data_IF_116616081197
#
_entry.id   IF_116616081197
#
_cell.length_a   1.000
_cell.length_b   1.000
_cell.length_c   1.000
_cell.angle_alpha   90.00
_cell.angle_beta   90.00
_cell.angle_gamma   90.00
#
_symmetry.space_group_name_H-M   'P 1'
#
loop_
_entity.id
_entity.type
_entity.pdbx_description
1 polymer ?
#
# COMPACT_ATOMS: atom_id res chain seq x y z
N UNK A 1 9.15 -15.98 13.35
CA UNK A 1 10.21 -14.69 14.14
C UNK A 1 11.07 -15.30 15.61
N UNK A 2 11.92 -15.37 15.44
CA UNK A 2 13.01 -15.58 17.14
C UNK A 2 12.50 -14.12 18.00
N UNK A 3 12.28 -14.64 18.96
CA UNK A 3 12.00 -13.42 19.90
C UNK A 3 13.61 -13.07 20.12
N UNK A 4 13.85 -11.17 21.20
CA UNK A 4 15.03 -11.13 21.78
C UNK A 4 15.11 -12.67 22.64
N UNK A 5 14.94 -13.27 23.38
CA UNK A 5 15.31 -14.32 23.93
C UNK A 5 16.17 -15.40 23.38
N UNK A 6 14.95 -15.97 22.43
CA UNK A 6 15.56 -16.89 21.36
C UNK A 6 17.16 -16.21 20.85
N UNK A 7 16.94 -14.97 20.53
CA UNK A 7 17.86 -14.79 19.40
C UNK A 7 19.54 -14.43 20.57
N UNK A 8 19.39 -14.31 21.74
CA UNK A 8 19.91 -14.20 22.98
C UNK A 8 20.27 -15.42 22.96
N UNK A 9 19.71 -16.52 23.59
CA UNK A 9 20.25 -17.70 23.23
C UNK A 9 21.01 -18.63 22.42
N UNK A 10 20.85 -17.66 21.28
CA UNK A 10 21.12 -18.67 19.81
C UNK A 10 22.57 -18.10 20.12
N UNK A 11 22.69 -16.59 20.31
CA UNK A 11 24.17 -15.79 19.99
C UNK A 11 25.08 -16.37 21.32
N UNK A 12 24.84 -16.77 22.43
CA UNK A 12 25.83 -17.27 23.55
C UNK A 12 25.95 -18.67 23.10
N UNK A 13 25.18 -19.81 22.46
CA UNK A 13 25.31 -20.78 22.32
C UNK A 13 26.08 -21.18 21.36
N UNK A 14 26.26 -20.17 20.22
CA UNK A 14 26.94 -20.13 18.90
C UNK A 14 28.19 -19.55 19.13
N UNK A 15 28.40 -18.24 19.98
CA UNK A 15 29.74 -18.47 20.29
C UNK A 15 30.28 -18.62 21.62
N UNK A 16 29.82 -19.65 22.57
CA UNK A 16 30.29 -20.91 23.15
C UNK A 16 30.24 -19.98 24.96
N UNK A 17 29.60 -18.75 24.88
CA UNK A 17 29.83 -17.71 26.15
C UNK A 17 28.68 -18.69 26.96
N UNK A 18 29.12 -19.03 28.28
CA UNK A 18 27.77 -18.83 29.94
C UNK A 18 27.61 -17.76 30.32
N UNK A 19 26.35 -17.51 30.62
CA UNK A 19 26.13 -16.43 31.33
C UNK A 19 26.52 -16.04 32.66
N UNK A 20 27.61 -16.58 33.01
CA UNK A 20 28.03 -15.94 33.81
C UNK A 20 29.50 -15.63 33.48
N UNK A 21 30.18 -16.04 32.59
CA UNK A 21 31.09 -15.19 31.44
C UNK A 21 30.53 -13.90 30.82
N UNK A 22 29.28 -13.51 30.60
CA UNK A 22 28.79 -12.23 29.97
C UNK A 22 28.54 -11.55 31.19
N UNK A 23 28.40 -11.64 32.52
CA UNK A 23 27.78 -11.06 33.28
C UNK A 23 29.10 -10.67 34.25
N UNK A 24 30.03 -11.53 33.77
CA UNK A 24 31.21 -10.63 34.42
C UNK A 24 32.07 -9.64 33.37
N UNK A 25 32.00 -10.07 32.15
CA UNK A 25 32.51 -9.62 30.94
C UNK A 25 31.65 -7.94 31.16
N UNK A 26 30.74 -7.69 31.17
CA UNK A 26 29.87 -6.21 31.80
C UNK A 26 30.00 -5.67 32.64
N UNK A 27 29.98 -6.54 33.84
CA UNK A 27 30.68 -6.13 35.14
C UNK A 27 32.15 -4.77 35.26
N UNK A 28 32.41 -5.62 34.18
CA UNK A 28 34.42 -5.38 34.08
C UNK A 28 34.07 -4.12 33.25
N UNK A 29 33.35 -4.26 32.07
CA UNK A 29 33.01 -2.71 31.23
C UNK A 29 32.11 -1.52 31.79
N UNK A 30 31.69 -1.85 33.31
CA UNK A 30 31.28 -0.85 34.08
C UNK A 30 29.67 -0.84 34.14
N UNK A 31 29.04 -2.06 33.72
CA UNK A 31 27.38 -2.43 34.03
C UNK A 31 27.52 -3.37 34.69
N UNK A 32 27.14 -3.17 35.90
CA UNK A 32 26.41 -4.07 37.03
C UNK A 32 25.80 -5.07 36.85
N UNK A 33 25.77 -6.14 36.28
CA UNK A 33 24.68 -6.88 35.96
C UNK A 33 25.26 -8.54 36.92
N UNK A 34 23.76 -9.40 37.12
CA UNK A 34 24.32 -10.38 37.64
C UNK A 34 23.71 -11.50 36.76
N UNK A 35 24.66 -13.03 37.27
CA UNK A 35 24.54 -14.04 36.43
C UNK A 35 22.84 -14.51 36.09
N UNK A 36 21.85 -13.97 37.06
CA UNK A 36 20.67 -14.53 37.84
C UNK A 36 19.87 -13.63 36.58
N UNK A 37 20.28 -12.25 36.63
CA UNK A 37 19.58 -11.37 35.07
C UNK A 37 19.69 -12.00 33.93
N UNK A 38 20.77 -12.09 33.15
CA UNK A 38 21.14 -13.10 32.52
C UNK A 38 20.26 -13.98 31.92
N UNK A 39 20.77 -14.76 32.79
CA UNK A 39 19.59 -16.12 33.05
C UNK A 39 17.86 -16.21 32.81
N UNK A 40 17.42 -14.66 33.20
CA UNK A 40 15.85 -13.62 33.04
C UNK A 40 15.76 -13.62 31.66
N UNK A 41 16.73 -12.89 31.18
CA UNK A 41 16.84 -12.23 29.68
C UNK A 41 16.81 -13.79 28.67
N UNK A 42 17.63 -14.68 29.14
CA UNK A 42 17.69 -15.93 28.17
C UNK A 42 16.22 -16.70 28.36
N UNK A 43 15.37 -16.63 29.17
CA UNK A 43 14.21 -17.66 29.48
C UNK A 43 13.06 -16.48 29.43
N UNK A 44 13.08 -15.02 29.40
CA UNK A 44 11.97 -13.79 28.58
C UNK A 44 11.36 -14.02 29.69
N UNK A 45 11.98 -14.07 31.05
CA UNK A 45 11.54 -13.63 32.31
C UNK A 45 11.29 -12.29 32.93
N UNK A 46 12.36 -11.61 31.93
CA UNK A 46 12.59 -10.31 32.04
C UNK A 46 12.42 -9.83 30.79
N UNK A 47 11.36 -8.87 30.43
CA UNK A 47 11.34 -8.59 29.28
C UNK A 47 11.89 -6.98 28.48
N UNK A 48 12.43 -6.69 29.51
CA UNK A 48 13.21 -5.56 29.38
C UNK A 48 14.35 -4.82 29.41
N UNK A 49 15.33 -4.88 29.06
CA UNK A 49 16.67 -4.68 29.29
C UNK A 49 17.24 -3.28 29.02
N UNK A 50 17.41 -2.52 29.55
CA UNK A 50 18.18 -1.37 29.21
C UNK A 50 18.83 -1.22 27.64
N UNK A 51 18.90 0.54 27.02
CA UNK A 51 19.53 0.37 25.39
C UNK A 51 21.01 -0.29 26.19
N UNK A 52 21.22 0.63 27.52
CA UNK A 52 22.84 0.21 28.00
C UNK A 52 23.18 -1.22 28.02
N UNK A 53 22.57 -2.00 28.71
CA UNK A 53 22.83 -3.23 28.12
C UNK A 53 23.01 -4.04 27.00
N UNK A 54 21.35 -3.44 26.25
CA UNK A 54 21.63 -3.95 25.27
C UNK A 54 22.39 -4.07 24.48
N UNK A 55 23.16 -2.55 23.90
CA UNK A 55 24.32 -2.27 23.40
C UNK A 55 25.79 -3.20 23.58
N UNK A 56 25.65 -3.53 25.10
CA UNK A 56 26.95 -4.03 25.85
C UNK A 56 27.06 -5.72 25.26
N UNK A 57 25.44 -6.04 25.53
CA UNK A 57 25.16 -7.28 25.21
C UNK A 57 25.72 -7.46 23.71
N UNK A 58 25.25 -6.90 22.50
CA UNK A 58 25.24 -6.77 21.14
C UNK A 58 27.01 -6.82 20.80
N UNK A 59 27.71 -5.52 21.87
CA UNK A 59 29.33 -5.85 21.26
C UNK A 59 29.91 -6.88 21.79
N UNK A 60 29.37 -7.66 23.13
CA UNK A 60 29.88 -8.77 23.85
C UNK A 60 29.81 -10.09 22.74
N UNK A 61 28.57 -10.12 22.14
CA UNK A 61 28.42 -10.78 21.31
C UNK A 61 28.78 -10.63 19.78
N UNK A 62 29.41 -9.30 19.85
CA UNK A 62 29.73 -9.32 18.08
C UNK A 62 28.34 -8.91 17.63
N UNK A 63 27.93 -8.82 17.57
CA UNK A 63 26.03 -8.60 16.93
C UNK A 63 25.65 -7.17 16.97
N UNK A 64 24.75 -6.82 16.00
CA UNK A 64 24.11 -5.48 16.15
C UNK A 64 22.92 -5.80 16.68
N UNK A 65 22.58 -3.97 17.54
CA UNK A 65 21.38 -4.27 18.65
C UNK A 65 20.46 -4.61 18.02
N UNK A 66 20.17 -3.92 16.73
CA UNK A 66 19.14 -4.34 15.87
C UNK A 66 19.12 -5.73 15.29
N UNK A 67 20.40 -6.76 15.48
CA UNK A 67 19.70 -8.25 15.12
C UNK A 67 19.48 -8.79 16.31
N UNK A 68 19.73 -8.05 17.63
CA UNK A 68 19.59 -9.23 19.00
C UNK A 68 18.07 -8.58 19.30
N UNK A 69 17.43 -7.24 18.91
CA UNK A 69 16.14 -6.96 19.15
C UNK A 69 15.11 -7.83 17.99
N UNK A 70 15.65 -8.09 16.55
CA UNK A 70 14.56 -8.19 15.74
C UNK A 70 14.37 -7.36 14.60
N UNK A 71 14.87 -6.05 14.73
CA UNK A 71 14.68 -5.06 14.04
C UNK A 71 16.19 -4.90 13.35
N UNK A 72 16.14 -5.48 11.65
CA UNK A 72 17.27 -5.37 10.93
C UNK A 72 17.15 -4.03 10.08
N UNK A 73 16.40 -2.67 10.32
CA UNK A 73 16.67 -1.48 9.91
C UNK A 73 17.00 -0.50 11.05
N UNK A 74 18.32 -0.33 10.96
CA UNK A 74 18.86 0.58 11.38
C UNK A 74 20.35 1.34 11.05
N UNK A 75 20.39 2.53 10.36
CA UNK A 75 21.27 2.53 10.34
C UNK A 75 21.15 4.23 9.73
N UNK A 76 21.13 5.61 10.81
CA UNK A 76 21.19 6.82 10.30
C UNK A 76 19.76 7.38 9.84
N UNK A 77 18.97 7.81 10.85
CA UNK A 77 18.05 8.61 11.12
C UNK A 77 17.52 9.78 11.00
N UNK A 78 16.34 9.95 10.19
CA UNK A 78 15.53 11.41 9.36
C UNK A 78 14.81 11.42 11.03
N UNK A 79 14.76 13.13 10.91
CA UNK A 79 13.50 13.89 11.95
C UNK A 79 12.18 13.00 11.76
N UNK A 80 11.54 12.15 10.61
CA UNK A 80 10.78 11.00 10.81
C UNK A 80 10.67 10.34 11.22
N UNK A 81 11.85 9.28 11.28
CA UNK A 81 12.06 8.37 12.53
C UNK A 81 11.65 8.77 13.96
N UNK A 82 11.89 9.83 14.57
CA UNK A 82 11.52 9.95 15.92
C UNK A 82 10.17 10.38 15.89
N UNK A 83 9.37 10.81 15.02
CA UNK A 83 7.53 10.81 15.03
C UNK A 83 7.16 9.27 14.73
N UNK A 84 7.67 8.60 13.94
CA UNK A 84 7.07 7.04 14.06
C UNK A 84 7.42 6.34 15.10
N UNK A 85 8.67 6.55 15.87
CA UNK A 85 9.05 5.58 17.20
C UNK A 85 7.82 6.86 18.35
N UNK A 86 7.63 8.00 18.61
CA UNK A 86 6.74 8.52 19.76
C UNK A 86 5.70 7.94 19.26
N UNK A 87 4.86 7.67 17.90
CA UNK A 87 3.27 6.48 18.05
C UNK A 87 3.83 4.93 18.20
N UNK A 88 4.39 4.48 18.08
CA UNK A 88 4.58 3.54 18.78
C UNK A 88 4.84 3.14 19.72
N UNK A 89 5.84 4.27 20.79
CA UNK A 89 5.47 4.70 22.33
C UNK A 89 3.98 4.66 22.58
N UNK A 90 3.80 5.70 21.96
CA UNK A 90 1.92 5.68 22.41
C UNK A 90 1.05 4.72 22.16
N UNK A 91 1.53 4.29 21.30
CA UNK A 91 0.70 2.49 20.91
C UNK A 91 1.36 1.13 22.23
N UNK A 92 2.64 1.33 22.55
CA UNK A 92 3.26 0.97 22.83
C UNK A 92 2.36 1.51 24.97
N UNK A 93 1.89 2.37 25.03
CA UNK A 93 1.14 2.45 26.57
C UNK A 93 -0.14 1.98 26.89
N UNK A 94 -0.88 1.47 25.64
CA UNK A 94 -2.39 0.59 26.53
C UNK A 94 -1.79 -0.03 27.20
N UNK A 95 -1.86 0.16 27.96
CA UNK A 95 -1.32 -1.04 29.56
C UNK A 95 -0.73 -0.75 30.57
N UNK A 96 0.02 0.74 30.66
CA UNK A 96 1.13 1.17 31.86
C UNK A 96 -0.04 1.43 32.78
N UNK A 97 0.68 1.07 33.91
CA UNK A 97 0.05 1.64 35.25
C UNK A 97 0.29 2.93 35.31
N UNK A 98 -0.77 4.04 35.94
CA UNK A 98 -0.46 5.66 36.05
C UNK A 98 1.11 5.99 36.79
N UNK A 99 1.56 5.05 37.14
CA UNK A 99 2.87 5.54 37.75
C UNK A 99 4.02 4.98 36.71
N UNK A 100 3.87 4.51 36.00
CA UNK A 100 4.84 4.34 34.39
C UNK A 100 4.15 5.38 33.31
N UNK A 101 3.21 5.69 33.20
CA UNK A 101 2.97 7.02 32.64
C UNK A 101 3.66 8.25 33.05
N UNK A 102 3.47 8.34 34.38
CA UNK A 102 4.12 9.70 35.19
C UNK A 102 5.92 9.57 34.99
N UNK A 103 6.33 8.41 35.33
CA UNK A 103 7.29 8.39 34.59
C UNK A 103 8.20 8.71 33.26
N UNK A 104 7.36 8.00 32.26
CA UNK A 104 7.51 8.37 30.66
C UNK A 104 7.36 9.95 30.53
N UNK A 105 6.34 10.66 31.42
CA UNK A 105 6.05 12.05 31.35
C UNK A 105 6.92 12.69 31.70
N UNK A 106 7.79 12.52 32.92
CA UNK A 106 9.11 12.81 32.93
C UNK A 106 9.97 13.00 32.04
N UNK A 107 10.39 11.62 31.56
CA UNK A 107 11.54 11.49 30.81
C UNK A 107 11.32 12.31 29.52
N UNK A 108 10.47 12.38 29.17
CA UNK A 108 10.01 13.00 28.00
C UNK A 108 9.84 14.94 27.97
N UNK A 109 9.81 14.85 29.28
CA UNK A 109 9.84 16.55 30.00
C UNK A 109 11.44 16.92 29.65
N UNK A 110 12.33 16.09 30.49
CA UNK A 110 13.84 16.24 30.34
C UNK A 110 14.34 16.16 29.20
N UNK A 111 13.52 15.32 28.43
CA UNK A 111 14.25 15.60 27.04
C UNK A 111 14.01 16.88 26.39
N UNK A 112 12.80 17.08 26.40
CA UNK A 112 11.87 18.92 26.05
C UNK A 112 13.10 20.00 26.10
N UNK A 113 13.27 20.22 27.53
CA UNK A 113 13.94 20.95 28.32
C UNK A 113 15.35 20.99 27.51
N UNK A 114 16.02 19.43 27.68
CA UNK A 114 17.51 19.28 26.65
C UNK A 114 17.70 20.16 25.33
N UNK A 115 16.64 20.07 24.80
CA UNK A 115 17.00 20.51 23.50
C UNK A 115 16.00 21.86 23.39
N UNK A 116 15.62 22.49 24.40
CA UNK A 116 15.48 24.21 24.45
C UNK A 116 14.14 24.00 24.02
N UNK A 117 13.33 23.18 24.03
CA UNK A 117 11.55 23.45 23.58
C UNK A 117 10.90 24.10 24.61
N UNK A 118 9.26 24.84 24.37
CA UNK A 118 9.11 25.29 25.52
C UNK A 118 8.58 24.57 26.43
N UNK A 119 8.20 24.96 28.34
CA UNK A 119 8.42 23.95 29.21
C UNK A 119 6.24 23.94 29.28
N UNK A 120 5.96 24.59 28.19
CA UNK A 120 4.40 24.48 28.11
C UNK A 120 4.47 23.83 26.52
N UNK A 121 3.39 23.42 25.87
CA UNK A 121 2.97 23.39 24.79
C UNK A 121 1.92 24.41 24.55
N UNK A 122 2.57 25.90 24.22
CA UNK A 122 1.15 26.53 23.85
C UNK A 122 -0.10 26.43 23.52
N UNK A 123 -1.14 26.71 24.16
CA UNK A 123 -1.92 25.75 23.39
C UNK A 123 -2.35 25.71 22.49
N UNK A 124 -2.21 24.74 21.95
CA UNK A 124 -2.18 24.67 20.30
C UNK A 124 -3.61 25.34 19.58
N UNK A 125 -3.24 26.11 19.07
CA UNK A 125 -4.53 26.41 17.84
C UNK A 125 -5.02 25.36 17.44
N UNK A 126 -6.22 25.34 16.63
CA UNK A 126 -6.80 23.72 16.53
C UNK A 126 -6.18 23.62 15.13
N UNK A 127 -6.61 22.41 14.45
CA UNK A 127 -5.86 21.72 13.53
C UNK A 127 -5.49 22.76 12.34
N UNK A 128 -4.10 23.28 11.96
CA UNK A 128 -3.47 23.94 11.21
C UNK A 128 -4.32 23.93 9.84
N UNK A 129 -4.52 25.64 9.59
CA UNK A 129 -5.42 25.17 7.91
C UNK A 129 -4.52 25.55 7.14
N UNK A 130 -4.75 24.51 5.75
CA UNK A 130 -4.57 24.88 4.30
C UNK A 130 -3.89 26.55 4.37
N UNK A 131 -2.87 26.98 4.10
CA UNK A 131 -2.06 28.19 3.52
C UNK A 131 -3.21 28.51 2.28
N UNK A 132 -3.28 27.66 1.33
CA UNK A 132 -4.45 27.78 -0.03
C UNK A 132 -5.65 27.24 0.10
N UNK A 133 -6.92 28.03 -0.04
CA UNK A 133 -7.95 27.45 0.19
C UNK A 133 -8.30 26.67 -0.83
N UNK A 134 -8.67 25.27 -0.34
CA UNK A 134 -9.21 23.95 -1.06
C UNK A 134 -10.56 24.42 -1.24
N UNK A 135 -11.42 24.23 -2.40
CA UNK A 135 -12.44 24.39 -2.92
C UNK A 135 -13.22 23.66 -2.42
N UNK A 136 -14.51 23.97 -1.96
CA UNK A 136 -15.58 23.16 -1.42
C UNK A 136 -15.61 21.89 -1.52
N UNK A 137 -15.43 21.35 -2.96
CA UNK A 137 -16.01 19.73 -3.56
C UNK A 137 -14.18 19.26 -3.12
N UNK A 138 -13.02 19.56 -3.22
CA UNK A 138 -11.90 19.41 -2.23
C UNK A 138 -11.92 18.87 -1.13
N UNK A 139 -12.45 19.78 -0.42
CA UNK A 139 -12.59 19.35 0.67
C UNK A 139 -12.86 18.57 0.99
N UNK A 140 -14.76 18.53 0.65
CA UNK A 140 -15.46 17.03 0.86
C UNK A 140 -14.48 15.58 0.44
N UNK A 141 -14.29 15.48 -0.58
CA UNK A 141 -13.41 14.69 -1.21
C UNK A 141 -12.21 14.46 0.00
N UNK A 142 -11.14 15.63 0.46
CA UNK A 142 -10.42 14.69 1.51
C UNK A 142 -10.74 14.41 2.72
N UNK A 143 -11.85 15.29 2.53
CA UNK A 143 -12.53 14.71 4.26
C UNK A 143 -13.03 12.83 4.28
N UNK A 144 -13.90 12.87 3.03
CA UNK A 144 -14.60 11.56 2.80
C UNK A 144 -13.38 10.65 3.30
N UNK A 145 -11.62 10.67 2.33
CA UNK A 145 -10.83 9.92 2.27
C UNK A 145 -10.27 9.46 3.93
N UNK A 146 -9.87 10.69 4.75
CA UNK A 146 -9.56 10.83 6.01
C UNK A 146 -10.43 10.15 6.55
N UNK A 147 -11.82 9.95 6.83
CA UNK A 147 -12.76 8.87 7.03
C UNK A 147 -12.48 8.26 6.98
N UNK A 148 -12.72 7.38 5.72
CA UNK A 148 -12.48 6.08 5.19
C UNK A 148 -11.41 5.51 5.58
N UNK A 149 -9.87 6.20 5.94
CA UNK A 149 -8.84 5.45 6.38
C UNK A 149 -9.08 5.53 7.66
N UNK A 150 -9.64 6.54 8.97
CA UNK A 150 -9.75 6.29 10.08
C UNK A 150 -10.31 5.02 10.60
N UNK A 151 -11.64 4.28 9.85
CA UNK A 151 -12.99 3.41 10.23
C UNK A 151 -11.30 2.14 9.70
N UNK A 152 -11.03 2.41 8.42
CA UNK A 152 -9.74 1.11 8.39
C UNK A 152 -8.92 0.71 9.24
N UNK A 153 -8.27 1.78 9.83
CA UNK A 153 -7.54 1.66 11.44
C UNK A 153 -8.75 1.68 12.36
N UNK A 154 -9.82 1.27 12.19
CA UNK A 154 -10.36 1.23 13.22
C UNK A 154 -10.36 2.20 14.44
N UNK A 155 -10.19 3.27 14.39
CA UNK A 155 -9.80 4.17 15.21
C UNK A 155 -10.93 4.83 15.39
N UNK A 156 -11.38 5.74 16.99
CA UNK A 156 -12.19 6.78 17.13
C UNK A 156 -11.87 7.85 16.76
N UNK A 157 -12.84 9.16 16.71
CA UNK A 157 -12.13 10.44 16.57
C UNK A 157 -11.46 11.04 17.36
N UNK A 158 -11.94 10.50 18.67
CA UNK A 158 -11.19 10.73 19.91
C UNK A 158 -10.06 10.55 19.94
N UNK A 159 -9.54 9.50 20.04
CA UNK A 159 -8.53 8.65 20.00
C UNK A 159 -7.31 8.95 18.74
N UNK A 160 -7.62 9.61 17.91
CA UNK A 160 -6.96 10.43 16.93
C UNK A 160 -6.68 12.23 17.01
N UNK A 161 -7.33 12.16 17.60
CA UNK A 161 -7.48 13.73 18.33
C UNK A 161 -6.58 13.15 19.47
N UNK A 162 -6.70 13.02 20.03
CA UNK A 162 -5.96 12.12 21.37
C UNK A 162 -4.31 12.31 20.69
N UNK A 163 -4.06 10.82 19.77
CA UNK A 163 -2.78 11.16 19.19
C UNK A 163 -2.16 12.41 18.34
N UNK A 164 -2.98 13.39 17.97
CA UNK A 164 -2.45 14.27 17.31
C UNK A 164 -1.79 15.08 18.31
N UNK A 165 -2.49 15.48 19.41
CA UNK A 165 -2.48 15.77 20.52
C UNK A 165 -3.40 17.12 21.08
N UNK A 166 -3.32 17.93 22.41
CA UNK A 166 -4.52 18.68 22.77
C UNK A 166 -4.45 19.77 22.25
N UNK A 167 -5.65 20.05 21.33
CA UNK A 167 -5.95 21.36 20.43
C UNK A 167 -6.60 21.03 19.30
N UNK A 168 -6.05 19.56 18.99
CA UNK A 168 -7.16 19.08 17.66
C UNK A 168 -8.69 18.58 17.84
N UNK A 169 -9.31 19.66 18.36
CA UNK A 169 -10.51 19.83 18.40
C UNK A 169 -11.37 19.76 16.81
N UNK A 170 -11.09 19.22 15.82
CA UNK A 170 -11.90 19.04 14.41
C UNK A 170 -11.78 17.63 13.63
N UNK A 171 -11.57 16.82 14.21
CA UNK A 171 -11.46 15.76 13.20
C UNK A 171 -12.78 15.61 12.49
N UNK A 172 -13.82 14.99 13.01
CA UNK A 172 -14.98 15.06 12.78
C UNK A 172 -14.93 16.60 11.57
N UNK A 173 -14.70 17.85 11.80
CA UNK A 173 -14.67 18.95 10.82
C UNK A 173 -14.33 18.99 9.98
N UNK A 174 -13.22 17.95 9.70
CA UNK A 174 -12.04 17.90 8.49
C UNK A 174 -12.74 16.73 7.48
N UNK A 175 -13.09 15.62 8.07
CA UNK A 175 -13.86 14.90 7.77
C UNK A 175 -15.37 14.73 7.24
N UNK A 176 -16.08 15.77 7.74
CA UNK A 176 -17.18 16.55 7.09
C UNK A 176 -16.90 18.01 6.18
N UNK A 177 -15.70 17.61 5.84
CA UNK A 177 -15.02 18.64 4.41
C UNK A 177 -15.82 20.24 4.85
N UNK A 178 -15.64 20.26 6.34
CA UNK A 178 -15.53 21.97 7.00
C UNK A 178 -14.85 22.58 7.24
N UNK A 179 -13.42 22.29 7.60
CA UNK A 179 -12.18 22.35 7.73
C UNK A 179 -11.11 21.67 6.68
N UNK A 180 -10.44 22.24 6.25
CA UNK A 180 -9.41 22.29 5.58
C UNK A 180 -7.82 21.80 6.25
N UNK A 181 -7.61 20.59 6.39
CA UNK A 181 -6.30 20.69 7.12
C UNK A 181 -5.02 20.79 6.43
N UNK A 182 -3.90 21.14 6.76
CA UNK A 182 -2.44 21.67 6.42
C UNK A 182 -1.91 20.45 5.71
N UNK A 183 -1.42 20.21 4.63
CA UNK A 183 -0.39 19.07 4.62
C UNK A 183 0.34 18.19 4.80
N UNK A 184 1.13 18.75 6.21
CA UNK A 184 2.14 18.29 7.09
C UNK A 184 0.78 17.27 8.66
N UNK A 185 -0.79 17.90 8.46
CA UNK A 185 -1.42 17.05 9.48
C UNK A 185 -1.57 16.10 8.68
N UNK A 186 -2.26 15.78 7.26
CA UNK A 186 -2.43 15.16 6.40
C UNK A 186 -1.63 13.48 6.96
N UNK A 187 -0.45 14.04 6.42
CA UNK A 187 0.69 13.73 6.30
C UNK A 187 0.66 12.56 7.74
N UNK A 188 0.69 13.82 8.69
CA UNK A 188 0.54 12.89 10.28
C UNK A 188 -0.62 11.61 10.66
N UNK A 189 -1.88 11.88 9.98
CA UNK A 189 -3.09 11.19 10.05
C UNK A 189 -2.92 10.36 8.91
N UNK A 190 -1.82 10.03 7.77
CA UNK A 190 -1.89 8.80 6.87
C UNK A 190 -0.83 8.07 7.39
N UNK A 191 0.12 8.65 8.49
CA UNK A 191 1.20 7.51 9.19
C UNK A 191 0.08 6.86 10.81
N UNK A 192 -0.76 7.74 11.27
CA UNK A 192 -1.97 7.43 12.46
C UNK A 192 -2.34 5.86 11.52
N UNK A 193 -2.82 6.33 10.53
CA UNK A 193 -4.22 5.24 9.49
C UNK A 193 -3.08 3.90 9.37
N UNK A 194 -1.99 4.06 9.47
CA UNK A 194 -0.98 2.60 8.71
C UNK A 194 -0.88 2.80 7.39
N UNK A 195 -1.22 3.89 6.45
CA UNK A 195 -1.30 4.28 5.09
C UNK A 195 0.40 4.43 4.64
N UNK A 196 0.89 3.14 4.67
CA UNK A 196 2.66 2.68 4.22
C UNK A 196 2.73 2.59 2.50
N UNK A 197 1.78 2.54 1.45
CA UNK A 197 2.12 2.43 0.20
C UNK A 197 2.39 3.71 -0.38
N UNK A 198 3.40 4.43 -1.00
CA UNK A 198 3.63 5.83 -1.12
C UNK A 198 2.62 6.16 -2.37
N UNK A 199 2.47 5.57 -2.92
CA UNK A 199 0.91 6.24 -4.41
C UNK A 199 0.09 6.49 -3.39
N UNK A 200 -0.45 5.51 -2.78
CA UNK A 200 -1.82 5.92 -1.58
C UNK A 200 -1.44 7.17 -0.97
N UNK A 201 -0.57 7.58 -0.13
CA UNK A 201 0.03 8.68 0.57
C UNK A 201 -0.14 9.95 -0.30
N UNK A 202 0.68 10.12 -1.75
CA UNK A 202 0.84 10.58 -2.46
C UNK A 202 -0.27 11.18 -3.62
N UNK A 203 -1.49 10.23 -3.53
CA UNK A 203 -2.93 10.70 -3.66
C UNK A 203 -3.64 11.38 -2.84
N UNK A 204 -3.38 11.05 -1.72
CA UNK A 204 -4.33 12.07 -0.37
C UNK A 204 -3.28 12.96 -0.30
N UNK A 205 -2.04 13.39 -0.25
CA UNK A 205 -1.49 14.39 0.08
C UNK A 205 -1.75 15.81 -0.95
N UNK A 206 -1.93 15.24 -2.63
CA UNK A 206 -2.35 15.98 -3.85
C UNK A 206 -3.39 16.40 -3.66
N UNK A 207 -4.42 16.14 -2.90
CA UNK A 207 -5.93 16.29 -2.24
C UNK A 207 -5.72 17.58 -1.69
N UNK A 208 -4.70 17.42 -0.52
CA UNK A 208 -5.13 18.16 0.59
C UNK A 208 -4.06 19.33 0.27
N UNK A 209 -2.88 19.46 -1.22
CA UNK A 209 -2.24 20.70 -1.70
C UNK A 209 -3.25 21.21 -2.34
N UNK A 210 -4.30 20.82 -2.66
CA UNK A 210 -5.05 21.13 -3.91
C UNK A 210 -4.58 20.81 -5.20
N UNK A 211 -3.53 20.41 -5.42
CA UNK A 211 -3.15 19.96 -7.10
C UNK A 211 -3.49 19.38 -8.05
N UNK A 212 -5.34 18.82 -7.86
CA UNK A 212 -6.37 18.09 -7.96
C UNK A 212 -7.24 18.14 -8.07
N UNK A 213 -8.43 18.25 -9.18
CA UNK A 213 -9.67 18.45 -8.69
C UNK A 213 -10.17 17.48 -8.06
N UNK A 214 -11.76 17.52 -7.21
CA UNK A 214 -12.25 16.19 -6.58
C UNK A 214 -12.80 15.78 -7.92
N UNK A 215 -12.60 14.55 -7.59
CA UNK A 215 -12.71 13.70 -9.39
C UNK A 215 -13.89 12.87 -8.86
N UNK A 216 -14.55 12.03 -9.62
CA UNK A 216 -15.84 11.37 -9.43
C UNK A 216 -15.46 9.90 -8.43
N UNK A 217 -14.62 9.06 -8.50
CA UNK A 217 -13.63 8.60 -7.71
C UNK A 217 -13.46 8.86 -6.40
N UNK A 218 -14.08 10.25 -5.92
CA UNK A 218 -13.19 10.73 -4.64
C UNK A 218 -14.50 10.60 -3.81
N UNK A 219 -15.53 10.32 -4.42
CA UNK A 219 -16.74 9.56 -3.70
C UNK A 219 -16.80 8.92 -2.57
N UNK A 220 -17.28 8.76 -1.54
CA UNK A 220 -17.52 7.58 -0.86
C UNK A 220 -17.64 6.73 -1.19
N UNK A 221 -17.50 5.80 -0.48
CA UNK A 221 -17.83 4.23 -0.80
C UNK A 221 -16.73 3.94 -1.95
N UNK A 222 -15.95 4.68 -2.58
CA UNK A 222 -14.81 4.14 -3.42
C UNK A 222 -13.53 3.69 -2.94
N UNK A 223 -12.82 2.40 -2.51
CA UNK A 223 -12.13 2.59 -1.73
C UNK A 223 -10.56 3.26 -2.09
N UNK A 224 -9.95 3.58 -1.05
CA UNK A 224 -8.87 4.37 -1.07
C UNK A 224 -7.85 4.03 -2.50
N UNK A 225 -7.07 2.75 -2.48
CA UNK A 225 -6.56 1.80 -3.43
C UNK A 225 -7.04 1.72 -4.72
N UNK A 226 -8.53 1.93 -4.75
CA UNK A 226 -8.98 1.90 -6.11
C UNK A 226 -9.02 3.27 -6.54
N UNK A 227 -9.27 4.66 -5.67
CA UNK A 227 -9.35 5.53 -6.33
C UNK A 227 -7.84 6.14 -6.76
N UNK A 228 -6.44 5.68 -6.28
CA UNK A 228 -5.30 5.62 -6.70
C UNK A 228 -5.09 5.26 -7.83
N UNK A 229 -5.59 4.19 -7.60
CA UNK A 229 -5.38 3.61 -9.21
C UNK A 229 -6.10 4.30 -10.15
N UNK A 230 -7.36 4.81 -10.29
CA UNK A 230 -7.47 5.90 -11.16
C UNK A 230 -7.06 6.99 -11.08
N UNK A 231 -6.63 7.99 -10.15
CA UNK A 231 -5.71 9.07 -10.21
C UNK A 231 -4.53 8.58 -11.06
N UNK A 232 -3.97 7.60 -10.98
CA UNK A 232 -2.68 7.37 -12.02
C UNK A 232 -3.02 7.06 -13.09
N UNK A 233 -4.04 6.26 -13.52
CA UNK A 233 -4.52 5.92 -15.29
C UNK A 233 -4.99 7.23 -15.52
N UNK A 234 -5.41 8.10 -15.15
CA UNK A 234 -6.04 9.35 -15.92
C UNK A 234 -4.55 9.91 -15.91
N UNK A 235 -3.61 9.42 -15.13
CA UNK A 235 -2.05 10.66 -15.48
C UNK A 235 -1.19 9.72 -16.59
N UNK A 236 -1.57 8.55 -17.15
CA UNK A 236 -0.66 7.51 -17.69
C UNK A 236 -0.61 8.13 -19.47
N UNK A 237 0.79 8.41 -19.57
CA UNK A 237 0.56 7.99 -20.97
C UNK A 237 0.42 6.73 -21.60
N UNK A 238 1.35 5.73 -21.08
CA UNK A 238 1.31 4.80 -21.21
C UNK A 238 0.90 3.33 -19.80
N UNK A 239 -0.68 2.75 -20.65
CA UNK A 239 -0.56 1.58 -19.57
C UNK A 239 0.10 0.66 -20.46
N UNK A 240 0.62 -0.66 -19.02
CA UNK A 240 0.80 -2.07 -19.75
C UNK A 240 0.11 -2.69 -18.48
N UNK A 241 -0.74 -3.49 -19.40
CA UNK A 241 -1.39 -4.52 -18.13
C UNK A 241 -0.85 -6.01 -18.69
N UNK A 242 -1.12 -6.87 -17.67
CA UNK A 242 -1.23 -8.64 -17.92
C UNK A 242 -1.94 -9.01 -16.72
N UNK A 243 -2.83 -10.04 -18.00
CA UNK A 243 -4.14 -10.59 -17.42
C UNK A 243 -4.38 -11.67 -17.47
N UNK A 244 -4.18 -12.72 -16.28
CA UNK A 244 -4.09 -13.87 -16.44
C UNK A 244 -5.12 -14.68 -16.89
N UNK A 245 -6.41 -13.92 -15.93
CA UNK A 245 -7.63 -14.67 -14.96
C UNK A 245 -8.90 -14.12 -16.47
N UNK A 246 -8.76 -13.00 -16.66
CA UNK A 246 -10.35 -12.26 -16.68
C UNK A 246 -9.39 -11.25 -17.81
N UNK A 247 -10.32 -11.27 -18.89
CA UNK A 247 -9.88 -9.39 -20.11
C UNK A 247 -10.13 -8.14 -19.21
N UNK A 248 -8.63 -7.28 -19.02
CA UNK A 248 -8.32 -6.76 -18.35
C UNK A 248 -9.47 -5.42 -18.61
N UNK A 249 -9.93 -4.51 -17.17
CA UNK A 249 -11.10 -4.19 -17.19
C UNK A 249 -11.23 -3.02 -18.16
N UNK A 250 -9.71 -1.91 -18.74
CA UNK A 250 -10.26 -1.43 -19.65
C UNK A 250 -10.79 -1.77 -21.33
N UNK A 251 -10.69 -3.40 -21.27
CA UNK A 251 -11.18 -3.89 -22.27
C UNK A 251 -12.64 -4.78 -22.43
N UNK A 252 -13.16 -4.53 -21.15
CA UNK A 252 -14.45 -5.64 -20.87
C UNK A 252 -15.65 -4.74 -21.49
N UNK A 253 -16.55 -5.68 -21.86
CA UNK A 253 -18.09 -5.13 -21.94
C UNK A 253 -18.64 -4.64 -20.76
N UNK A 254 -19.84 -4.26 -20.78
CA UNK A 254 -20.64 -4.18 -19.82
C UNK A 254 -21.25 -5.27 -19.76
N UNK A 255 -21.74 -6.11 -20.16
CA UNK A 255 -21.92 -7.22 -19.41
C UNK A 255 -21.02 -8.53 -19.36
N UNK A 256 -19.75 -8.51 -19.74
CA UNK A 256 -18.52 -9.37 -19.15
C UNK A 256 -18.11 -8.80 -18.28
N UNK A 257 -18.02 -7.53 -17.84
CA UNK A 257 -17.83 -6.69 -16.72
C UNK A 257 -18.66 -7.16 -15.21
N UNK A 258 -20.04 -7.01 -15.48
CA UNK A 258 -21.05 -7.84 -14.91
C UNK A 258 -21.27 -8.95 -14.69
N UNK A 259 -20.81 -10.10 -15.66
CA UNK A 259 -20.30 -11.04 -15.21
C UNK A 259 -18.98 -11.60 -14.64
N UNK A 260 -18.21 -10.51 -14.49
CA UNK A 260 -16.57 -11.04 -14.04
C UNK A 260 -16.52 -11.00 -12.48
N UNK A 261 -17.61 -9.44 -12.01
CA UNK A 261 -18.01 -8.92 -10.37
C UNK A 261 -19.16 -10.31 -10.00
N UNK A 262 -19.71 -11.06 -10.92
CA UNK A 262 -20.44 -11.65 -10.50
C UNK A 262 -19.72 -12.99 -9.54
N UNK A 263 -18.62 -12.99 -10.54
CA UNK A 263 -17.64 -14.65 -10.08
C UNK A 263 -16.57 -14.25 -9.46
N UNK A 264 -16.30 -12.37 -9.53
CA UNK A 264 -15.56 -12.34 -8.18
C UNK A 264 -15.63 -11.99 -6.77
N UNK A 265 -16.92 -11.36 -6.89
CA UNK A 265 -17.87 -10.72 -5.85
C UNK A 265 -16.88 -9.34 -5.79
N UNK A 266 -18.35 -8.01 -5.54
CA UNK A 266 -18.19 -6.68 -5.69
C UNK A 266 -17.63 -6.49 -4.47
N UNK A 267 -17.63 -7.22 -3.11
CA UNK A 267 -17.00 -7.06 -1.95
C UNK A 267 -15.32 -6.63 -2.46
N UNK A 268 -14.81 -7.23 -3.31
CA UNK A 268 -13.37 -7.39 -3.99
C UNK A 268 -13.23 -5.48 -4.10
N UNK A 269 -14.15 -4.81 -4.74
CA UNK A 269 -13.85 -3.66 -5.12
C UNK A 269 -14.45 -2.55 -3.72
N UNK A 270 -14.49 -2.88 -2.83
CA UNK A 270 -15.80 -2.83 -1.22
C UNK A 270 -17.05 -1.95 -1.44
N UNK A 271 -17.87 -3.16 -2.79
CA UNK A 271 -19.35 -2.97 -2.84
C UNK A 271 -20.37 -3.52 -2.43
N UNK A 272 -21.38 -3.96 -2.04
CA UNK A 272 -22.09 -4.72 -1.44
C UNK A 272 -22.88 -5.69 -2.39
N UNK A 273 -22.90 -4.55 -3.73
CA UNK A 273 -23.58 -5.42 -4.76
C UNK A 273 -22.95 -5.14 -6.22
N UNK A 274 -23.13 -5.71 -6.99
CA UNK A 274 -22.54 -6.12 -8.67
C UNK A 274 -23.02 -4.64 -9.16
N UNK A 275 -24.59 -4.12 -8.71
CA UNK A 275 -24.89 -3.05 -10.17
C UNK A 275 -24.35 -1.65 -9.29
N UNK A 276 -23.33 -1.66 -7.66
CA UNK A 276 -22.65 -0.77 -7.32
C UNK A 276 -21.04 -1.01 -7.78
N UNK A 277 -21.04 -2.04 -7.94
CA UNK A 277 -19.44 -1.91 -8.26
C UNK A 277 -19.22 -2.28 -9.67
N UNK A 278 -20.24 -2.52 -10.50
CA UNK A 278 -20.23 -2.25 -12.16
C UNK A 278 -19.72 -0.81 -12.56
N UNK A 279 -20.48 0.42 -12.41
CA UNK A 279 -19.90 1.75 -12.98
C UNK A 279 -18.52 2.19 -12.42
N UNK A 280 -17.49 1.50 -11.39
CA UNK A 280 -16.48 1.92 -10.67
C UNK A 280 -15.82 0.41 -12.04
N UNK A 281 -16.13 -0.07 -12.40
CA UNK A 281 -15.02 -0.79 -13.49
C UNK A 281 -15.52 -0.27 -14.90
N UNK A 282 -16.59 0.23 -15.76
CA UNK A 282 -16.97 0.82 -16.67
C UNK A 282 -16.23 2.21 -16.20
N UNK A 283 -16.37 3.34 -15.80
CA UNK A 283 -15.68 4.15 -15.60
C UNK A 283 -13.63 4.29 -15.97
N UNK A 284 -13.34 3.14 -15.67
CA UNK A 284 -11.81 2.90 -16.50
C UNK A 284 -12.16 2.99 -17.80
N UNK A 285 -13.12 2.60 -18.39
CA UNK A 285 -12.70 2.50 -20.15
C UNK A 285 -12.84 3.81 -20.63
N UNK A 286 -13.09 4.96 -20.00
CA UNK A 286 -13.36 6.34 -20.10
C UNK A 286 -11.36 6.48 -20.49
N UNK A 287 -10.13 6.10 -19.67
CA UNK A 287 -9.11 6.22 -19.99
C UNK A 287 -8.63 6.27 -21.48
N UNK A 288 -9.42 5.01 -21.84
CA UNK A 288 -8.69 4.44 -23.38
C UNK A 288 -9.26 5.81 -24.45
N UNK A 289 -10.55 6.68 -23.83
CA UNK A 289 -11.03 7.16 -24.73
C UNK A 289 -10.20 8.65 -24.84
N UNK A 290 -9.16 8.88 -23.98
CA UNK A 290 -8.39 10.09 -23.93
C UNK A 290 -7.43 9.90 -25.22
N UNK A 291 -6.61 11.55 -25.65
CA UNK A 291 -5.95 11.60 -26.78
C UNK A 291 -4.41 11.39 -25.97
N UNK A 292 -3.65 10.67 -27.07
CA UNK A 292 -1.74 10.62 -26.29
C UNK A 292 -1.88 9.27 -25.37
N UNK A 293 -2.76 8.75 -24.82
CA UNK A 293 -2.83 7.32 -24.14
C UNK A 293 -2.48 5.86 -24.83
N UNK A 294 -1.52 5.23 -24.33
CA UNK A 294 -1.15 4.13 -25.13
C UNK A 294 -1.38 2.64 -24.03
N UNK A 295 -2.57 1.91 -24.68
CA UNK A 295 -2.73 0.87 -23.71
C UNK A 295 -1.79 -0.75 -24.42
N UNK A 296 -1.24 -0.64 -23.41
CA UNK A 296 -0.09 -2.37 -24.11
C UNK A 296 -0.71 -3.50 -22.86
N UNK A 297 -2.08 -4.19 -23.82
CA UNK A 297 -2.27 -5.55 -23.03
C UNK A 297 -1.82 -6.60 -23.33
N UNK A 298 -1.35 -7.43 -22.35
CA UNK A 298 -1.11 -8.73 -22.50
C UNK A 298 -1.84 -9.66 -21.86
N UNK A 299 -2.89 -10.52 -22.78
CA UNK A 299 -4.01 -11.74 -22.19
C UNK A 299 -3.22 -12.89 -22.43
N UNK A 300 -3.62 -13.91 -21.62
CA UNK A 300 -3.41 -15.08 -21.36
C UNK A 300 -4.90 -15.81 -22.33
N UNK A 301 -4.39 -16.58 -23.08
CA UNK A 301 -5.50 -17.16 -23.85
C UNK A 301 -6.49 -18.12 -23.06
N UNK A 302 -6.07 -18.65 -21.91
CA UNK A 302 -7.08 -19.26 -20.93
C UNK A 302 -8.38 -18.25 -20.77
N UNK A 303 -7.92 -17.08 -20.51
CA UNK A 303 -9.27 -16.12 -20.36
C UNK A 303 -10.21 -16.08 -21.57
N UNK A 304 -9.90 -16.33 -22.56
CA UNK A 304 -10.77 -16.61 -23.55
C UNK A 304 -11.21 -18.07 -23.57
N UNK A 305 -11.07 -19.24 -22.93
CA UNK A 305 -11.49 -20.43 -22.65
C UNK A 305 -12.47 -20.55 -21.49
N UNK A 306 -12.33 -19.44 -20.60
CA UNK A 306 -13.08 -19.50 -19.19
C UNK A 306 -14.19 -19.17 -19.95
N UNK A 307 -15.29 -19.75 -19.27
CA UNK A 307 -16.63 -19.81 -19.44
C UNK A 307 -17.30 -18.03 -18.45
N UNK A 308 -16.81 -17.10 -18.75
CA UNK A 308 -17.55 -16.23 -18.17
C UNK A 308 -19.17 -15.97 -18.26
N UNK A 309 -19.90 -15.82 -17.82
CA UNK A 309 -21.37 -15.63 -18.20
C UNK A 309 -21.77 -16.64 -19.67
N UNK A 310 -22.52 -16.31 -20.00
CA UNK A 310 -23.20 -16.62 -21.37
C UNK A 310 -22.52 -16.98 -22.57
N UNK A 311 -22.78 -17.69 -23.23
CA UNK A 311 -21.41 -17.90 -24.56
C UNK A 311 -21.86 -16.44 -25.29
N UNK A 312 -23.57 -15.84 -25.33
CA UNK A 312 -23.19 -14.66 -26.19
C UNK A 312 -22.78 -13.37 -25.82
N UNK A 313 -22.56 -13.30 -24.81
CA UNK A 313 -21.85 -12.29 -24.10
C UNK A 313 -20.27 -12.30 -24.12
N UNK A 314 -19.80 -13.70 -24.21
CA UNK A 314 -18.02 -14.11 -24.44
C UNK A 314 -18.20 -13.85 -25.93
N UNK A 315 -18.91 -13.63 -26.88
CA UNK A 315 -18.71 -13.66 -28.59
C UNK A 315 -18.35 -12.14 -28.27
N UNK A 316 -19.52 -11.56 -27.73
CA UNK A 316 -19.58 -9.75 -27.92
C UNK A 316 -18.12 -9.33 -27.15
N UNK A 317 -17.89 -10.09 -26.08
CA UNK A 317 -16.59 -9.68 -25.89
C UNK A 317 -15.41 -10.00 -26.64
N UNK A 318 -15.16 -10.85 -27.34
CA UNK A 318 -13.91 -11.08 -27.93
C UNK A 318 -14.52 -10.30 -29.21
N UNK A 319 -15.60 -9.84 -29.92
CA UNK A 319 -15.82 -9.10 -30.95
C UNK A 319 -15.34 -7.58 -30.66
N UNK A 320 -15.25 -7.42 -29.36
CA UNK A 320 -14.97 -5.89 -28.84
C UNK A 320 -13.44 -6.21 -28.57
N UNK A 321 -12.71 -6.95 -28.50
CA UNK A 321 -11.71 -7.63 -28.20
C UNK A 321 -11.07 -6.81 -29.74
N UNK A 322 -11.48 -8.06 -30.56
CA UNK A 322 -10.98 -7.19 -32.25
C UNK A 322 -11.08 -5.96 -32.73
N UNK A 323 -11.75 -5.31 -32.71
CA UNK A 323 -12.42 -3.93 -32.11
C UNK A 323 -11.57 -3.20 -31.94
N UNK A 324 -10.70 -3.40 -30.38
CA UNK A 324 -9.81 -3.12 -29.87
C UNK A 324 -8.67 -3.10 -30.35
N UNK A 325 -8.06 -4.37 -30.70
CA UNK A 325 -7.06 -4.63 -31.54
C UNK A 325 -6.62 -3.93 -32.57
N UNK A 326 -7.59 -3.09 -33.13
CA UNK A 326 -7.73 -2.87 -34.91
C UNK A 326 -7.37 -1.19 -33.95
N UNK A 327 -7.34 -0.46 -33.13
CA UNK A 327 -7.27 0.61 -32.56
C UNK A 327 -5.37 0.97 -32.89
N UNK A 328 -4.91 2.71 -33.47
CA UNK A 328 -3.65 2.86 -33.17
C UNK A 328 -3.09 2.74 -31.77
N UNK A 329 -3.77 3.07 -30.99
CA UNK A 329 -3.46 3.44 -29.47
C UNK A 329 -3.65 2.07 -28.64
N UNK A 330 -4.19 1.12 -28.87
CA UNK A 330 -3.77 -0.40 -28.48
C UNK A 330 -3.07 -1.39 -28.77
N UNK A 331 -2.69 -1.50 -28.42
CA UNK A 331 -1.43 -3.07 -28.52
C UNK A 331 -1.99 -4.23 -27.35
N UNK A 332 -3.03 -5.05 -28.06
CA UNK A 332 -3.30 -6.13 -27.72
C UNK A 332 -2.41 -7.39 -28.14
N UNK A 333 -1.86 -8.45 -27.04
CA UNK A 333 -1.66 -9.60 -27.38
C UNK A 333 -1.76 -10.71 -26.34
N UNK A 334 -1.92 -12.01 -27.11
CA UNK A 334 -2.29 -13.28 -26.03
C UNK A 334 -1.11 -13.99 -26.10
N UNK A 335 -0.66 -14.32 -24.71
CA UNK A 335 0.04 -15.25 -24.76
C UNK A 335 -0.67 -17.07 -24.73
N UNK A 336 -0.23 -18.01 -26.12
CA UNK A 336 -0.84 -18.96 -26.23
C UNK A 336 -0.87 -19.69 -25.32
N UNK A 337 -2.14 -20.83 -25.21
CA UNK A 337 -1.75 -21.77 -24.48
C UNK A 337 -0.34 -23.07 -24.48
N UNK A 338 -0.33 -22.87 -25.97
CA UNK A 338 0.12 -24.41 -26.74
C UNK A 338 1.51 -24.24 -26.90
N UNK A 339 1.71 -23.25 -26.64
CA UNK A 339 3.22 -22.19 -26.99
C UNK A 339 4.01 -22.08 -25.51
N UNK A 340 5.14 -22.70 -25.56
CA UNK A 340 6.30 -22.70 -24.28
C UNK A 340 6.58 -21.34 -24.09
N UNK A 341 5.76 -20.10 -23.82
CA UNK A 341 5.88 -18.79 -23.27
C UNK A 341 6.51 -18.53 -22.20
N UNK A 342 6.92 -17.26 -21.83
CA UNK A 342 7.33 -17.00 -20.37
C UNK A 342 5.76 -16.53 -19.48
N UNK A 343 6.04 -16.92 -18.43
CA UNK A 343 4.51 -16.81 -17.48
C UNK A 343 5.24 -16.66 -16.02
N UNK A 344 5.33 -15.08 -16.14
CA UNK A 344 5.37 -14.50 -14.68
C UNK A 344 4.42 -15.11 -13.31
N UNK A 345 5.85 -15.58 -12.37
CA UNK A 345 5.19 -16.05 -11.26
C UNK A 345 3.99 -15.44 -10.73
N UNK A 346 4.19 -13.77 -10.59
CA UNK A 346 3.15 -13.14 -10.15
C UNK A 346 1.73 -13.31 -10.97
N UNK A 347 0.79 -12.64 -10.43
CA UNK A 347 -1.11 -12.93 -10.82
C UNK A 347 -0.61 -11.68 -11.81
N UNK A 348 -2.03 -10.81 -11.98
CA UNK A 348 -2.63 -9.83 -13.12
C UNK A 348 -1.41 -8.30 -12.62
N UNK A 349 -1.00 -7.70 -13.39
CA UNK A 349 -0.51 -6.49 -12.63
C UNK A 349 -0.79 -5.63 -13.97
N UNK A 350 -0.72 -4.11 -13.55
CA UNK A 350 -0.66 -3.36 -14.25
C UNK A 350 0.65 -2.19 -14.18
N UNK A 351 1.24 -1.24 -15.35
CA UNK A 351 2.38 -0.64 -15.06
C UNK A 351 2.11 0.65 -15.36
N UNK A 352 2.09 1.94 -14.36
CA UNK A 352 1.62 3.17 -15.48
C UNK A 352 3.00 4.01 -15.26
N UNK A 353 3.09 4.36 -16.91
CA UNK A 353 3.74 5.67 -17.22
C UNK A 353 3.35 6.84 -17.37
N UNK A 354 4.58 7.93 -17.11
CA UNK A 354 3.94 9.11 -17.58
C UNK A 354 4.73 10.03 -18.22
N UNK A 355 4.16 11.31 -18.24
CA UNK A 355 4.98 12.32 -19.37
C UNK A 355 5.91 12.67 -19.06
N UNK A 356 6.09 12.97 -17.44
CA UNK A 356 6.98 13.98 -16.72
C UNK A 356 8.63 12.93 -17.10
N UNK A 357 9.52 13.17 -17.41
CA UNK A 357 10.74 12.09 -17.34
C UNK A 357 11.36 11.75 -15.95
N UNK A 358 10.54 12.46 -15.00
CA UNK A 358 11.52 12.23 -13.74
C UNK A 358 10.54 11.70 -12.80
N UNK A 359 9.19 10.98 -13.48
CA UNK A 359 7.98 10.37 -12.54
C UNK A 359 8.34 9.05 -12.76
N UNK A 360 8.49 8.42 -11.45
CA UNK A 360 8.80 6.92 -11.65
C UNK A 360 7.54 6.38 -11.81
N UNK A 361 7.40 5.32 -12.64
CA UNK A 361 6.57 4.34 -13.22
C UNK A 361 6.05 3.77 -12.27
N UNK A 362 4.79 3.31 -11.96
CA UNK A 362 4.08 2.61 -10.87
C UNK A 362 3.47 1.21 -11.28
N UNK A 363 3.86 0.49 -10.53
CA UNK A 363 3.21 -1.25 -10.57
C UNK A 363 1.87 -1.30 -9.25
N UNK A 364 0.92 -1.74 -10.04
CA UNK A 364 -0.56 -2.56 -9.46
C UNK A 364 0.19 -3.80 -9.33
N UNK A 365 -0.28 -4.39 -8.36
CA UNK A 365 -0.27 -5.93 -8.29
C UNK A 365 -1.84 -6.34 -8.44
N UNK A 366 -2.46 -6.90 -8.68
CA UNK A 366 -4.07 -7.20 -8.76
C UNK A 366 -4.17 -7.87 -7.03
N UNK A 367 -4.98 -7.90 -6.26
CA UNK A 367 -4.83 -8.77 -5.21
C UNK A 367 -6.35 -9.11 -4.71
N UNK A 368 -6.71 -10.17 -3.65
CA UNK A 368 -8.40 -10.54 -3.67
C UNK A 368 -8.72 -9.61 -2.96
N UNK A 369 -7.94 -9.11 -1.93
CA UNK A 369 -8.77 -8.24 -0.65
C UNK A 369 -8.59 -6.27 -1.14
N UNK A 370 -7.26 -6.07 -1.74
CA UNK A 370 -6.72 -4.91 -2.34
C UNK A 370 -6.14 -5.31 -2.96
N UNK A 371 -5.34 -4.00 -4.23
CA UNK A 371 -4.39 -3.70 -5.20
C UNK A 371 -3.14 -3.22 -4.20
N UNK A 372 -2.08 -4.05 -4.32
CA UNK A 372 -0.46 -3.34 -4.39
C UNK A 372 -0.15 -2.19 -4.89
N UNK A 373 -0.24 -0.72 -4.84
CA UNK A 373 0.72 -0.34 -5.20
C UNK A 373 1.94 0.12 -5.13
N UNK A 374 3.05 -0.06 -5.64
CA UNK A 374 4.39 -0.43 -5.81
C UNK A 374 5.19 1.36 -6.48
N UNK A 375 5.45 1.62 -6.13
CA UNK A 375 6.08 2.67 -6.72
C UNK A 375 8.24 2.89 -6.02
N UNK A 376 8.22 2.04 -5.31
CA UNK A 376 10.23 1.48 -5.36
C UNK A 376 10.84 2.02 -6.64
N UNK A 377 11.46 1.92 -7.19
CA UNK A 377 12.20 1.94 -8.54
C UNK A 377 12.79 0.37 -8.91
N UNK A 378 13.24 0.15 -7.46
CA UNK A 378 14.07 -1.26 -7.77
C UNK A 378 12.76 -2.25 -7.96
N UNK A 379 11.71 -2.14 -7.20
CA UNK A 379 11.08 -3.08 -7.16
C UNK A 379 9.86 -3.12 -8.34
N UNK A 380 9.76 -2.05 -9.22
CA UNK A 380 8.98 -1.64 -10.06
C UNK A 380 9.74 -2.35 -11.51
N UNK A 381 10.89 -2.10 -11.50
CA UNK A 381 12.07 -2.72 -12.62
C UNK A 381 11.73 -4.37 -12.63
N UNK A 382 11.64 -5.65 -11.54
CA UNK A 382 11.17 -6.33 -11.79
C UNK A 382 9.76 -6.69 -12.60
N UNK A 383 9.04 -5.38 -13.01
CA UNK A 383 7.61 -6.28 -13.56
C UNK A 383 7.96 -5.47 -14.79
N UNK A 384 8.75 -4.15 -15.24
CA UNK A 384 9.25 -4.11 -16.34
C UNK A 384 9.82 -5.21 -17.21
N UNK A 385 10.82 -6.13 -16.38
CA UNK A 385 11.44 -7.40 -17.11
C UNK A 385 10.53 -8.29 -16.71
N UNK A 386 9.59 -8.48 -16.39
CA UNK A 386 8.56 -9.25 -16.58
C UNK A 386 7.73 -8.87 -17.93
N UNK A 387 7.24 -7.59 -17.92
CA UNK A 387 6.37 -7.26 -18.97
C UNK A 387 7.10 -7.27 -20.56
N UNK A 388 8.67 -7.04 -20.49
CA UNK A 388 9.48 -7.06 -21.74
C UNK A 388 9.63 -8.63 -21.82
N UNK A 389 9.59 -9.50 -20.93
CA UNK A 389 9.24 -11.09 -21.39
C UNK A 389 8.41 -11.58 -22.39
N UNK A 390 7.20 -11.49 -21.41
CA UNK A 390 5.92 -11.58 -21.85
C UNK A 390 5.52 -10.61 -23.62
N UNK A 391 6.32 -9.41 -23.72
CA UNK A 391 5.66 -8.96 -24.94
C UNK A 391 6.91 -9.57 -26.22
N UNK A 392 7.80 -10.88 -25.92
CA UNK A 392 9.11 -11.03 -26.85
C UNK A 392 7.90 -12.32 -26.66
N UNK A 393 7.27 -12.93 -26.50
CA UNK A 393 6.35 -14.41 -25.95
C UNK A 393 5.51 -14.56 -26.41
N UNK A 394 4.73 -13.32 -26.65
CA UNK A 394 3.46 -13.44 -27.05
C UNK A 394 3.07 -13.23 -28.68
N UNK A 395 1.75 -13.50 -29.63
CA UNK A 395 0.99 -12.72 -30.64
C UNK A 395 1.82 -11.31 -31.16
N UNK A 396 1.78 -11.84 -32.13
CA UNK A 396 1.94 -10.27 -33.31
C UNK A 396 0.13 -9.45 -32.86
N UNK A 397 0.45 -8.83 -33.62
CA UNK A 397 -1.02 -7.97 -33.45
C UNK A 397 -1.56 -8.89 -34.95
N UNK A 398 -1.43 -9.63 -35.84
CA UNK A 398 -2.03 -10.23 -36.63
C UNK A 398 -2.57 -11.41 -36.04
N UNK A 399 -1.43 -12.61 -35.42
CA UNK A 399 -1.44 -13.87 -35.02
C UNK A 399 -2.90 -13.74 -33.72
N UNK A 400 -3.14 -12.44 -32.88
CA UNK A 400 -4.12 -12.22 -32.44
C UNK A 400 -5.43 -11.54 -32.45
N UNK A 401 -5.54 -11.10 -33.89
CA UNK A 401 -6.63 -11.34 -34.42
C UNK A 401 -7.24 -12.43 -34.83
N UNK A 402 -6.07 -13.08 -35.52
CA UNK A 402 -6.50 -14.57 -35.82
C UNK A 402 -6.96 -15.43 -34.87
N UNK A 403 -6.20 -15.41 -33.54
CA UNK A 403 -6.74 -16.48 -32.51
C UNK A 403 -7.84 -15.86 -32.18
N UNK A 404 -8.21 -14.63 -31.61
CA UNK A 404 -9.73 -14.23 -31.53
C UNK A 404 -10.56 -14.34 -32.29
N UNK A 405 -10.00 -14.52 -33.80
CA UNK A 405 -11.26 -14.86 -34.81
C UNK A 405 -11.70 -16.33 -34.53
N UNK A 406 -10.80 -17.07 -34.70
CA UNK A 406 -10.67 -19.23 -34.41
C UNK A 406 -11.51 -19.23 -33.02
N UNK A 407 -11.33 -18.25 -31.83
CA UNK A 407 -12.28 -18.72 -30.46
C UNK A 407 -14.11 -17.92 -30.57
N UNK A 408 -14.14 -17.37 -31.54
CA UNK A 408 -15.19 -16.90 -31.71
C UNK A 408 -16.26 -17.27 -32.69
N UNK A 409 -15.11 -18.30 -33.69
CA UNK A 409 -16.13 -18.94 -34.25
C UNK A 409 -16.24 -20.65 -33.60
N UNK A 410 -15.45 -21.08 -32.95
CA UNK A 410 -15.54 -22.02 -31.76
C UNK A 410 -16.96 -21.69 -30.64
N UNK A 411 -17.10 -20.59 -30.20
CA UNK A 411 -18.49 -20.12 -29.67
C UNK A 411 -19.42 -19.91 -30.19
N UNK A 412 -19.58 -19.21 -31.61
CA UNK A 412 -20.56 -19.16 -32.43
C UNK A 412 -20.88 -20.81 -32.57
N UNK A 413 -20.03 -21.78 -32.61
CA UNK A 413 -20.49 -22.68 -33.05
C UNK A 413 -21.46 -23.88 -32.06
N UNK A 414 -21.29 -23.50 -30.86
CA UNK A 414 -21.94 -23.87 -29.71
C UNK A 414 -23.05 -23.19 -29.19
N UNK A 415 -23.25 -21.75 -29.63
CA UNK A 415 -24.59 -21.68 -29.69
C UNK A 415 -25.95 -21.52 -31.30
N UNK A 416 -24.77 -22.00 -31.89
CA UNK A 416 -25.91 -22.60 -32.54
C UNK A 416 -26.27 -24.30 -33.10
N UNK A 417 -26.10 -25.25 -31.92
CA UNK A 417 -26.63 -26.23 -31.37
C UNK A 417 -27.77 -25.98 -30.11
#
# INVERSE_FOLDING_TARGET
MANFAERLDLALTKRGYTGAQVASALTEAGIPITRAYVSQLRTGKQANPTLQVLRALASCLQVSVGWLVGDDHVESGSVEDLQFRAAAVGLSASGLSEGSLALLRGVVELARRAEGLPEQPERAAGIPEASAPLSGPQRRALGARLHGLRLAAEMSAEQVETALGRGAAAVPAVEEGRLAPAPAVVERLLGLYGVSAPAIREYVLSLARGEREAAWYDAQGVPVWLAASYALEERATLIRTYHPQFVPPLLQTEEYARAALAVTGPETLGQPSVEEALPLVLARQEALGRDGVVLWAVIDESVLLRGIGEPHLQLEQIDALIGHAKRPTVSLHVVPVDDPAYLPRTGPFTLWRFAEAFEPDVACVHGVESDALISDPGAVEAYHQAFTKLSVTTTTREETVELLTRHRERISRTIGH
#
